data_IF_922383924312
#
_entry.id   IF_922383924312
#
_cell.length_a   1.000
_cell.length_b   1.000
_cell.length_c   1.000
_cell.angle_alpha   90.00
_cell.angle_beta   90.00
_cell.angle_gamma   90.00
#
_symmetry.space_group_name_H-M   'P 1'
#
loop_
_entity.id
_entity.type
_entity.pdbx_description
1 polymer ?
#
# COMPACT_ATOMS: atom_id res chain seq x y z
N UNK A 1 -15.43 25.03 -4.09
CA UNK A 1 -15.20 23.75 -4.25
C UNK A 1 -14.53 23.25 -3.14
N UNK A 2 -15.70 22.32 -2.68
CA UNK A 2 -15.06 21.18 -1.42
C UNK A 2 -14.13 20.34 -1.60
N UNK A 3 -13.53 19.62 -0.82
CA UNK A 3 -12.38 18.70 -1.17
C UNK A 3 -12.99 17.48 -0.84
N UNK A 4 -12.66 16.43 -1.53
CA UNK A 4 -13.53 15.09 -0.53
C UNK A 4 -12.80 13.59 -0.98
N UNK A 5 -11.82 13.12 -0.06
CA UNK A 5 -10.97 11.93 -0.43
C UNK A 5 -11.80 10.33 -0.28
N UNK A 6 -11.75 9.27 -0.80
CA UNK A 6 -12.39 8.03 -0.89
C UNK A 6 -11.22 7.08 -1.36
N UNK A 7 -11.70 5.84 -1.43
CA UNK A 7 -11.50 4.75 -2.20
C UNK A 7 -12.63 4.33 -2.49
N UNK A 8 -11.98 2.82 -3.91
CA UNK A 8 -13.15 2.36 -4.97
C UNK A 8 -12.42 0.80 -5.23
N UNK A 9 -12.85 0.16 -4.81
CA UNK A 9 -12.81 -1.06 -5.71
C UNK A 9 -13.43 -1.52 -6.74
N UNK A 10 -12.51 -1.74 -7.88
CA UNK A 10 -12.88 -1.67 -9.78
C UNK A 10 -12.35 -2.16 -10.06
N UNK A 11 -12.61 -2.41 -11.59
CA UNK A 11 -12.10 -3.34 -12.41
C UNK A 11 -11.75 -2.22 -13.50
N UNK A 12 -10.10 -3.18 -14.05
CA UNK A 12 -10.10 -2.03 -15.01
C UNK A 12 -9.50 -3.04 -16.06
N UNK A 13 -9.58 -2.59 -17.25
CA UNK A 13 -8.68 -3.40 -18.40
C UNK A 13 -7.78 -2.18 -19.64
N UNK A 14 -7.13 -2.33 -20.06
CA UNK A 14 -6.24 -1.69 -21.19
C UNK A 14 -7.21 -1.41 -22.11
N UNK A 15 -7.41 -0.30 -22.34
CA UNK A 15 -7.95 0.33 -23.42
C UNK A 15 -7.66 1.59 -24.22
N UNK A 16 -8.35 1.46 -25.77
CA UNK A 16 -7.97 2.61 -26.47
C UNK A 16 -8.49 4.06 -25.69
N UNK A 17 -7.31 5.08 -25.96
CA UNK A 17 -8.04 6.60 -25.77
C UNK A 17 -8.91 6.80 -27.15
N UNK A 18 -10.10 7.11 -26.75
CA UNK A 18 -11.39 7.80 -27.47
C UNK A 18 -11.34 8.69 -28.25
N UNK A 19 -10.08 9.56 -28.06
CA UNK A 19 -10.17 10.31 -29.60
C UNK A 19 -8.54 10.13 -30.27
N UNK A 20 -7.47 9.23 -29.35
CA UNK A 20 -6.35 9.10 -30.50
C UNK A 20 -6.71 7.39 -31.04
N UNK A 21 -7.37 6.63 -30.28
CA UNK A 21 -7.68 5.45 -30.77
C UNK A 21 -6.45 4.56 -30.62
N UNK A 22 -5.48 4.58 -29.69
CA UNK A 22 -3.93 4.19 -29.28
C UNK A 22 -4.49 3.73 -27.80
N UNK A 23 -4.20 2.30 -27.44
CA UNK A 23 -4.13 2.01 -26.32
C UNK A 23 -2.97 2.37 -25.18
N UNK A 24 -3.71 3.79 -24.77
CA UNK A 24 -2.77 4.42 -23.30
C UNK A 24 -3.75 5.30 -22.58
N UNK A 25 -4.70 3.82 -21.79
CA UNK A 25 -4.96 4.31 -20.94
C UNK A 25 -5.54 2.84 -20.37
N UNK A 26 -6.81 3.12 -19.56
CA UNK A 26 -7.70 1.44 -18.83
C UNK A 26 -8.86 2.21 -18.94
N UNK A 27 -10.15 1.15 -19.56
CA UNK A 27 -11.25 1.36 -18.94
C UNK A 27 -11.73 0.44 -17.66
N UNK A 28 -12.57 1.62 -16.79
CA UNK A 28 -12.56 1.36 -15.53
C UNK A 28 -13.98 1.31 -14.97
N UNK A 29 -14.31 -0.13 -14.47
CA UNK A 29 -16.06 -0.35 -14.46
C UNK A 29 -15.90 -0.13 -13.12
N UNK A 30 -16.92 1.14 -12.29
CA UNK A 30 -17.29 0.95 -10.94
C UNK A 30 -18.56 -0.52 -10.41
N UNK A 31 -18.12 -0.91 -9.28
CA UNK A 31 -19.61 -1.62 -9.15
C UNK A 31 -21.08 -1.35 -9.42
N UNK A 32 -21.37 -0.05 -9.81
CA UNK A 32 -22.82 0.44 -10.01
C UNK A 32 -23.07 0.40 -11.56
N UNK A 33 -22.04 -0.13 -11.66
CA UNK A 33 -21.89 -0.63 -13.63
C UNK A 33 -21.49 0.90 -14.28
N UNK A 34 -21.18 2.31 -13.96
CA UNK A 34 -20.64 3.41 -14.26
C UNK A 34 -18.99 2.62 -15.35
N UNK A 35 -19.28 3.28 -16.71
CA UNK A 35 -17.39 3.01 -17.11
C UNK A 35 -16.97 4.48 -16.91
N UNK A 36 -15.66 4.69 -17.29
CA UNK A 36 -15.07 5.03 -17.60
C UNK A 36 -13.63 5.19 -18.21
N UNK A 37 -13.16 6.36 -19.09
CA UNK A 37 -11.70 5.75 -19.15
C UNK A 37 -11.13 6.59 -18.28
N UNK A 38 -9.31 6.33 -17.99
CA UNK A 38 -8.51 6.93 -17.03
C UNK A 38 -6.95 6.82 -17.96
N UNK A 39 -6.15 7.91 -18.40
CA UNK A 39 -5.12 7.33 -18.69
C UNK A 39 -4.22 6.54 -17.82
N UNK A 40 -3.23 5.93 -18.52
CA UNK A 40 -1.90 5.11 -18.58
C UNK A 40 -1.75 5.73 -16.37
N UNK A 41 -0.87 6.92 -16.56
CA UNK A 41 0.44 7.04 -15.58
C UNK A 41 -1.12 7.66 -14.70
N UNK A 42 -2.31 7.87 -14.99
CA UNK A 42 -3.34 8.18 -13.70
C UNK A 42 -3.53 6.78 -13.11
N UNK A 43 -3.96 6.11 -13.58
CA UNK A 43 -4.33 4.94 -12.93
C UNK A 43 -3.26 4.00 -12.50
N UNK A 44 -2.22 3.82 -12.84
CA UNK A 44 -1.23 3.34 -12.20
C UNK A 44 -0.91 3.71 -10.89
N UNK A 45 -1.14 5.58 -10.96
CA UNK A 45 -0.87 6.13 -9.75
C UNK A 45 -1.61 5.83 -9.10
N UNK A 46 -2.94 5.73 -8.97
CA UNK A 46 -3.91 5.69 -7.82
C UNK A 46 -4.28 4.55 -7.53
N UNK A 47 -4.34 3.56 -8.29
CA UNK A 47 -4.95 1.92 -8.10
C UNK A 47 -3.54 0.68 -7.78
N UNK A 48 -3.48 0.13 -7.16
CA UNK A 48 -3.06 -1.08 -6.57
C UNK A 48 -3.98 -2.30 -7.13
N UNK A 49 -3.05 -3.18 -7.62
CA UNK A 49 -3.61 -4.74 -8.18
C UNK A 49 -3.69 -5.71 -6.78
N UNK A 50 -5.19 -5.77 -6.52
CA UNK A 50 -5.48 -6.82 -5.39
C UNK A 50 -5.63 -8.08 -5.87
N UNK A 51 -5.44 -9.42 -5.16
CA UNK A 51 -5.51 -10.77 -5.82
C UNK A 51 -7.01 -11.13 -5.67
N UNK A 52 -7.21 -11.63 -6.59
CA UNK A 52 -8.83 -12.41 -6.11
C UNK A 52 -8.60 -13.57 -5.05
N UNK A 53 -9.75 -13.36 -4.65
CA UNK A 53 -9.90 -14.51 -3.71
C UNK A 53 -11.61 -14.93 -3.50
N UNK A 54 -12.08 -16.01 -4.02
CA UNK A 54 -13.47 -15.88 -4.72
C UNK A 54 -14.36 -16.51 -2.95
N UNK A 55 -13.39 -16.85 -2.47
CA UNK A 55 -14.13 -17.47 -0.79
C UNK A 55 -14.40 -16.43 0.04
N UNK A 56 -14.11 -15.15 -0.28
CA UNK A 56 -14.48 -14.24 0.39
C UNK A 56 -15.43 -13.61 0.01
N UNK A 57 -16.33 -12.31 0.69
CA UNK A 57 -17.00 -11.45 -0.34
C UNK A 57 -16.91 -10.16 -0.70
N UNK A 58 -15.53 -10.01 -0.52
CA UNK A 58 -15.11 -8.49 -1.35
C UNK A 58 -14.72 -8.75 -2.27
N UNK A 59 -14.65 -10.94 -2.66
CA UNK A 59 -14.00 -11.32 -3.74
C UNK A 59 -12.45 -10.90 -3.88
N UNK A 60 -11.59 -10.48 -2.73
CA UNK A 60 -9.75 -10.23 -3.41
C UNK A 60 -9.25 -10.06 -1.87
N UNK A 61 -8.39 -10.47 -1.54
CA UNK A 61 -7.56 -10.60 -0.18
C UNK A 61 -6.21 -9.52 -0.77
N UNK A 62 -5.79 -9.23 0.58
CA UNK A 62 -4.61 -8.44 1.01
C UNK A 62 -4.06 -9.59 1.27
N UNK A 63 -2.47 -9.94 0.85
CA UNK A 63 -1.38 -10.82 0.82
C UNK A 63 -0.38 -10.46 1.13
N UNK A 64 0.55 -11.34 1.79
CA UNK A 64 1.73 -11.17 1.96
C UNK A 64 2.88 -9.99 1.08
N UNK A 65 2.25 -10.64 -0.09
CA UNK A 65 3.89 -10.15 -1.15
C UNK A 65 3.11 -8.71 -1.37
N UNK A 66 1.89 -8.27 -1.24
CA UNK A 66 1.33 -6.65 -1.46
C UNK A 66 2.06 -6.00 -0.46
N UNK A 67 2.36 -6.58 0.81
CA UNK A 67 2.82 -5.99 2.12
C UNK A 67 4.11 -5.70 1.70
N UNK A 68 4.92 -6.73 1.09
CA UNK A 68 6.23 -6.68 1.08
C UNK A 68 6.98 -5.64 0.20
N UNK A 69 6.05 -6.06 -1.24
CA UNK A 69 5.53 -5.10 -2.30
C UNK A 69 5.61 -3.50 -1.99
N UNK A 70 4.31 -3.06 -1.31
CA UNK A 70 4.53 -2.11 -0.65
C UNK A 70 5.62 -0.84 0.08
N UNK A 71 6.48 -1.77 0.26
CA UNK A 71 7.68 -0.60 0.61
C UNK A 71 9.04 -0.31 -0.60
N UNK A 72 9.14 0.90 -0.40
CA UNK A 72 10.09 1.64 -1.34
C UNK A 72 11.03 1.54 -1.19
N UNK A 73 11.57 1.95 -0.06
CA UNK A 73 12.58 1.93 0.85
C UNK A 73 12.60 1.93 2.30
N UNK A 74 13.82 1.38 2.75
CA UNK A 74 14.11 1.47 4.27
C UNK A 74 15.68 2.22 4.52
N UNK A 75 15.69 2.79 5.34
CA UNK A 75 17.06 3.41 6.28
C UNK A 75 17.24 3.19 7.85
N UNK A 76 18.11 2.84 8.18
CA UNK A 76 18.63 2.36 9.56
C UNK A 76 19.40 2.68 10.21
N UNK A 77 19.27 3.87 11.25
CA UNK A 77 19.91 4.46 11.89
C UNK A 77 20.12 3.74 13.40
N UNK A 78 21.24 3.58 14.43
CA UNK A 78 21.74 3.25 15.48
C UNK A 78 21.43 4.94 16.35
N UNK A 79 20.95 4.90 16.74
CA UNK A 79 20.45 6.41 17.51
C UNK A 79 20.95 5.94 19.08
N UNK A 80 21.82 6.89 19.73
CA UNK A 80 22.63 6.54 20.88
C UNK A 80 23.52 5.31 20.86
N UNK A 81 23.77 3.99 21.62
CA UNK A 81 24.28 3.06 21.97
C UNK A 81 23.25 2.11 21.67
N UNK A 82 22.09 2.07 22.13
CA UNK A 82 20.88 0.78 22.41
C UNK A 82 19.97 0.45 21.52
N UNK A 83 19.85 1.73 20.69
CA UNK A 83 18.45 2.06 20.10
C UNK A 83 18.58 1.60 18.44
N UNK A 84 18.37 0.66 17.81
CA UNK A 84 18.29 1.08 16.19
C UNK A 84 16.45 1.42 16.21
N UNK A 85 16.73 2.62 15.20
CA UNK A 85 15.76 3.11 14.53
C UNK A 85 15.53 2.90 13.07
N UNK A 86 14.14 2.07 12.28
CA UNK A 86 14.55 2.03 11.31
C UNK A 86 12.69 2.98 10.39
N UNK A 87 13.59 3.63 9.48
CA UNK A 87 12.32 4.40 8.92
C UNK A 87 12.06 3.70 7.17
N UNK A 88 10.56 3.71 7.28
CA UNK A 88 10.49 2.48 5.82
C UNK A 88 9.26 4.06 4.99
N UNK A 89 9.91 3.97 3.94
CA UNK A 89 9.20 5.01 2.93
C UNK A 89 8.34 3.75 2.00
N UNK A 90 6.84 3.63 2.35
CA UNK A 90 6.09 3.32 1.62
C UNK A 90 6.25 3.72 0.04
N UNK A 91 5.35 3.01 -0.79
CA UNK A 91 5.02 3.27 -2.54
C UNK A 91 4.47 4.45 -2.56
N UNK A 92 3.89 4.93 -1.55
CA UNK A 92 2.76 6.19 -1.78
C UNK A 92 3.61 7.48 -1.39
N UNK A 93 4.35 7.08 -0.28
CA UNK A 93 5.70 8.34 0.12
C UNK A 93 5.38 8.20 1.43
N UNK A 94 4.48 7.77 2.01
CA UNK A 94 4.18 7.83 3.17
C UNK A 94 5.29 7.12 4.59
N UNK A 95 5.88 7.36 5.36
CA UNK A 95 6.92 7.02 6.32
C UNK A 95 5.70 6.29 7.17
N UNK A 96 6.42 5.38 8.00
CA UNK A 96 6.83 4.40 8.69
C UNK A 96 8.04 4.40 9.69
N UNK A 97 7.89 4.70 11.25
CA UNK A 97 9.30 4.88 11.63
C UNK A 97 9.04 3.64 13.09
N UNK A 98 10.19 2.86 12.99
CA UNK A 98 9.72 1.95 14.47
C UNK A 98 10.87 1.93 15.05
N UNK A 99 11.15 1.80 15.93
CA UNK A 99 12.19 1.51 16.80
C UNK A 99 12.29 0.39 17.92
N UNK A 100 13.54 -0.17 18.12
CA UNK A 100 14.60 -1.11 18.78
C UNK A 100 15.38 -0.65 20.30
N UNK A 101 15.20 -1.01 21.26
CA UNK A 101 15.90 -0.64 22.00
C UNK A 101 16.76 -1.71 22.87
N UNK A 102 17.73 -1.51 23.28
CA UNK A 102 18.06 -3.01 24.41
C UNK A 102 18.42 -2.12 25.54
N UNK A 103 19.17 -2.32 26.66
CA UNK A 103 19.64 -2.31 28.06
C UNK A 103 20.68 -2.01 28.43
N UNK A 104 21.88 -2.59 27.25
CA UNK A 104 23.30 -2.76 27.91
C UNK A 104 23.73 -3.11 26.22
N UNK A 105 24.44 -1.81 25.85
CA UNK A 105 25.25 -1.41 24.39
C UNK A 105 26.34 -2.62 24.11
N UNK A 106 26.50 -3.25 25.10
CA UNK A 106 27.81 -4.60 24.84
C UNK A 106 26.46 -5.86 24.29
N UNK A 107 24.94 -5.82 24.41
CA UNK A 107 23.90 -6.77 23.84
C UNK A 107 23.72 -6.02 22.73
N UNK A 108 24.05 -5.03 22.55
CA UNK A 108 23.60 -4.40 20.89
C UNK A 108 23.53 -4.79 19.70
N UNK A 109 22.44 -5.36 18.70
CA UNK A 109 22.52 -5.61 17.56
C UNK A 109 21.88 -4.94 16.90
N UNK A 110 22.46 -4.79 15.95
CA UNK A 110 21.44 -3.70 14.54
C UNK A 110 20.86 -4.09 14.15
N UNK A 111 21.21 -5.48 13.10
CA UNK A 111 20.65 -6.04 12.37
C UNK A 111 18.94 -7.14 13.67
N UNK A 112 19.15 -7.35 14.82
CA UNK A 112 18.03 -7.86 15.47
C UNK A 112 17.04 -6.83 15.83
N UNK A 113 17.81 -5.23 15.87
CA UNK A 113 16.90 -4.62 15.96
C UNK A 113 15.89 -4.02 15.21
N UNK A 114 17.04 -4.01 13.55
CA UNK A 114 15.94 -3.97 12.38
C UNK A 114 15.06 -5.25 12.29
N UNK A 115 15.26 -6.33 12.31
CA UNK A 115 14.51 -7.46 12.16
C UNK A 115 13.53 -7.01 12.97
N UNK A 116 13.40 -6.94 14.39
CA UNK A 116 11.93 -6.64 14.93
C UNK A 116 11.45 -5.62 14.57
N UNK A 117 12.30 -4.06 14.00
CA UNK A 117 11.23 -2.97 13.50
C UNK A 117 10.51 -3.42 12.19
N UNK A 118 10.90 -4.09 11.45
CA UNK A 118 10.84 -4.45 10.12
C UNK A 118 9.76 -5.74 10.17
N UNK A 119 9.47 -6.62 11.47
CA UNK A 119 8.41 -7.14 12.07
C UNK A 119 6.97 -5.89 12.03
N UNK A 120 7.46 -5.01 13.04
CA UNK A 120 6.41 -4.09 13.04
C UNK A 120 5.87 -3.30 12.05
N UNK A 121 7.01 -2.72 11.04
CA UNK A 121 6.55 -1.68 9.97
C UNK A 121 5.36 -3.11 8.92
N UNK A 122 5.85 -4.26 8.65
CA UNK A 122 5.09 -5.43 7.64
C UNK A 122 3.49 -5.48 8.47
N UNK A 123 3.59 -5.53 10.04
CA UNK A 123 2.47 -5.18 10.28
C UNK A 123 1.39 -4.11 10.48
N UNK A 124 2.22 -3.24 10.30
CA UNK A 124 1.41 -1.56 10.60
C UNK A 124 0.91 -1.57 8.78
N UNK A 125 1.67 -2.40 7.75
CA UNK A 125 1.40 -1.91 6.04
C UNK A 125 0.62 -2.89 6.25
N UNK A 126 0.01 -4.05 6.89
CA UNK A 126 -1.13 -4.90 6.86
C UNK A 126 -2.21 -4.11 7.09
N UNK A 127 -2.00 -3.41 8.32
CA UNK A 127 -3.22 -2.91 8.71
C UNK A 127 -3.93 -1.92 7.97
N UNK A 128 -2.82 -1.48 7.33
CA UNK A 128 -3.14 -0.25 6.37
C UNK A 128 -4.01 -0.38 5.49
N UNK A 129 -3.22 -1.34 4.49
CA UNK A 129 -3.86 -2.11 3.10
C UNK A 129 -5.57 -2.69 3.91
N UNK A 130 -5.44 -3.48 4.79
CA UNK A 130 -6.64 -3.62 5.21
C UNK A 130 -8.08 -2.81 5.66
N UNK A 131 -7.28 -1.65 6.26
CA UNK A 131 -8.61 -0.57 6.24
C UNK A 131 -8.89 0.27 4.85
N UNK A 132 -7.37 0.18 4.52
CA UNK A 132 -8.04 0.62 2.50
C UNK A 132 -9.03 -0.20 2.16
N UNK A 133 -8.80 -1.08 1.86
CA UNK A 133 -9.43 -2.51 1.19
C UNK A 133 -10.99 -2.80 2.22
N UNK A 134 -11.36 -2.51 3.08
CA UNK A 134 -11.94 -2.65 3.62
C UNK A 134 -12.99 -0.96 3.22
N UNK A 135 -12.58 0.35 3.26
CA UNK A 135 -13.01 1.34 2.44
C UNK A 135 -13.88 0.94 1.59
N UNK A 136 -12.89 0.95 0.31
CA UNK A 136 -12.98 0.22 -0.88
C UNK A 136 -14.31 -0.47 -1.23
N UNK A 137 -14.17 -1.21 -0.27
CA UNK A 137 -15.02 -2.65 -0.46
C UNK A 137 -16.84 -2.00 -0.12
N UNK A 138 -16.92 -1.40 1.07
CA UNK A 138 -18.19 -0.95 1.84
C UNK A 138 -18.21 0.76 1.96
N UNK A 139 -17.40 1.42 1.64
CA UNK A 139 -17.75 3.07 1.73
C UNK A 139 -16.61 3.23 3.33
N UNK A 140 -17.53 4.92 3.33
CA UNK A 140 -17.94 5.05 4.48
C UNK A 140 -18.94 5.70 5.05
N UNK A 141 -19.64 5.32 5.64
CA UNK A 141 -21.15 5.27 6.28
C UNK A 141 -21.39 6.15 8.07
#
# INVERSE_FOLDING_TARGET
>A
MDKYIGAKLIQAEPERNPVTKEITGYKVVYPDGYESWSPKDVFEKAYMKVDDNKNLPSGVSIGPEMVDDFIASTETITMGETTTVVRCVLRNGFDIVESSSCVDPKNYDEKIGKDICMGSIKNKIWELLGFLLQQAWQGIN
#
